data_IF_236378993057
#
_entry.id   IF_236378993057
#
_cell.length_a   1.000
_cell.length_b   1.000
_cell.length_c   1.000
_cell.angle_alpha   90.00
_cell.angle_beta   90.00
_cell.angle_gamma   90.00
#
_symmetry.space_group_name_H-M   'P 1'
#
loop_
_entity.id
_entity.type
_entity.pdbx_description
1 polymer ?
#
# COMPACT_ATOMS: atom_id res chain seq x y z
N UNK A 1 -30.10 -3.63 -4.43
CA UNK A 1 -29.86 -4.69 -5.23
C UNK A 1 -28.95 -3.56 -6.15
N UNK A 2 -28.52 -2.55 -5.89
CA UNK A 2 -27.49 -1.78 -6.57
C UNK A 2 -26.21 -1.42 -5.95
N UNK A 3 -26.31 -1.57 -4.23
CA UNK A 3 -25.03 -1.67 -3.42
C UNK A 3 -24.31 -3.03 -3.77
N UNK A 4 -25.04 -4.02 -4.17
CA UNK A 4 -24.43 -5.37 -4.14
C UNK A 4 -23.16 -5.16 -5.29
N UNK A 5 -22.77 -4.08 -6.33
CA UNK A 5 -22.35 -4.27 -7.18
C UNK A 5 -20.82 -3.68 -6.85
N UNK A 6 -20.76 -2.65 -5.89
CA UNK A 6 -19.77 -2.43 -5.16
C UNK A 6 -19.11 -2.87 -3.89
N UNK A 7 -19.53 -4.14 -3.67
CA UNK A 7 -18.93 -5.13 -2.75
C UNK A 7 -17.84 -5.91 -3.00
N UNK A 8 -17.40 -5.74 -4.53
CA UNK A 8 -15.59 -6.44 -4.52
C UNK A 8 -15.30 -4.97 -5.09
N UNK A 9 -13.96 -5.11 -4.38
CA UNK A 9 -13.12 -4.13 -4.33
C UNK A 9 -12.47 -4.00 -5.61
N UNK A 10 -12.41 -4.91 -6.28
CA UNK A 10 -12.01 -5.03 -7.81
C UNK A 10 -12.37 -4.68 -8.79
N UNK A 11 -13.87 -4.15 -8.25
CA UNK A 11 -14.86 -3.80 -9.68
C UNK A 11 -14.96 -1.95 -9.59
N UNK A 12 -14.33 -1.48 -10.59
CA UNK A 12 -14.04 0.25 -10.67
C UNK A 12 -15.14 0.41 -11.47
N UNK A 13 -16.39 0.85 -10.91
CA UNK A 13 -17.64 1.35 -11.19
C UNK A 13 -17.78 2.56 -11.51
N UNK A 14 -17.40 3.38 -12.44
CA UNK A 14 -17.40 4.52 -12.66
C UNK A 14 -19.06 5.16 -12.84
N UNK A 15 -19.11 6.14 -12.82
CA UNK A 15 -19.90 7.29 -13.19
C UNK A 15 -20.86 7.11 -14.23
N UNK A 16 -20.01 7.02 -15.65
CA UNK A 16 -20.35 6.82 -17.03
C UNK A 16 -21.22 5.53 -16.91
N UNK A 17 -20.42 4.08 -16.44
CA UNK A 17 -20.62 3.10 -16.13
C UNK A 17 -22.35 2.89 -15.53
N UNK A 18 -22.62 3.73 -14.82
CA UNK A 18 -23.78 3.39 -14.10
C UNK A 18 -25.03 4.06 -15.11
N UNK A 19 -24.60 5.12 -15.88
CA UNK A 19 -25.72 6.00 -16.47
C UNK A 19 -25.81 5.12 -17.55
N UNK A 20 -24.91 4.49 -18.50
CA UNK A 20 -25.45 2.90 -19.36
C UNK A 20 -26.11 2.45 -18.91
N UNK A 21 -25.73 1.61 -17.19
CA UNK A 21 -26.47 0.39 -16.72
C UNK A 21 -27.87 0.57 -16.80
N UNK A 22 -28.22 1.93 -16.21
CA UNK A 22 -29.65 2.62 -15.65
C UNK A 22 -30.67 2.66 -17.45
N UNK A 23 -29.62 3.43 -18.36
CA UNK A 23 -30.36 3.24 -19.60
C UNK A 23 -30.88 2.32 -20.01
N UNK A 24 -29.87 1.27 -20.37
CA UNK A 24 -29.73 -0.10 -20.90
C UNK A 24 -30.74 -1.17 -20.11
N UNK A 25 -30.51 -1.03 -18.63
CA UNK A 25 -32.01 -2.14 -18.02
C UNK A 25 -33.03 -1.06 -17.27
N UNK A 26 -33.07 0.11 -17.76
CA UNK A 26 -34.47 1.04 -17.34
C UNK A 26 -34.86 2.01 -17.71
N UNK A 27 -34.54 1.92 -19.05
CA UNK A 27 -34.67 3.33 -19.60
C UNK A 27 -34.04 4.34 -19.17
N UNK A 28 -33.59 4.68 -17.86
CA UNK A 28 -33.61 5.76 -17.80
C UNK A 28 -32.01 6.63 -17.87
N UNK A 29 -32.33 7.52 -18.43
CA UNK A 29 -30.79 8.71 -18.56
C UNK A 29 -30.54 9.35 -17.45
N UNK A 30 -29.84 8.67 -16.46
CA UNK A 30 -29.17 9.98 -15.10
C UNK A 30 -28.10 10.75 -15.48
N UNK A 31 -28.18 12.02 -15.01
CA UNK A 31 -26.85 12.89 -14.79
C UNK A 31 -25.71 12.33 -14.38
N UNK A 32 -24.32 12.77 -14.65
CA UNK A 32 -23.57 12.29 -14.28
C UNK A 32 -23.45 12.45 -12.46
N UNK A 33 -23.75 13.56 -11.92
CA UNK A 33 -24.07 14.06 -10.65
C UNK A 33 -24.51 13.05 -9.69
N UNK A 34 -25.72 12.71 -10.60
CA UNK A 34 -27.13 11.69 -10.15
C UNK A 34 -26.19 9.89 -9.62
N UNK A 35 -25.60 9.57 -11.01
CA UNK A 35 -24.83 8.64 -11.00
C UNK A 35 -23.62 8.77 -10.41
N UNK A 36 -22.82 9.50 -10.17
CA UNK A 36 -21.96 10.07 -8.52
C UNK A 36 -22.47 9.86 -7.28
N UNK A 37 -23.51 10.66 -7.20
CA UNK A 37 -23.70 10.72 -5.67
C UNK A 37 -24.71 9.22 -5.44
N UNK A 38 -25.20 8.57 -6.31
CA UNK A 38 -25.64 7.26 -6.37
C UNK A 38 -24.18 6.34 -6.09
N UNK A 39 -23.19 6.48 -6.53
CA UNK A 39 -22.06 5.41 -6.54
C UNK A 39 -21.60 6.10 -5.17
N UNK A 40 -21.46 7.30 -4.62
CA UNK A 40 -21.07 7.84 -3.07
C UNK A 40 -21.77 6.65 -2.08
N UNK A 41 -23.41 7.15 -2.58
CA UNK A 41 -24.40 6.63 -1.13
C UNK A 41 -23.93 5.05 -1.41
N UNK A 42 -23.93 4.86 -2.60
CA UNK A 42 -23.59 3.07 -2.16
C UNK A 42 -22.40 2.43 -1.59
N UNK A 43 -21.62 3.30 -1.93
CA UNK A 43 -19.94 3.03 -0.84
C UNK A 43 -20.14 3.25 0.32
N UNK A 44 -21.16 4.45 0.59
CA UNK A 44 -21.35 4.64 1.90
C UNK A 44 -21.88 3.46 2.73
N UNK A 45 -23.18 2.59 1.95
CA UNK A 45 -24.18 2.08 2.14
C UNK A 45 -23.03 0.28 2.72
N UNK A 46 -22.04 0.05 2.26
CA UNK A 46 -21.31 -0.95 1.77
C UNK A 46 -20.37 -0.75 2.84
N UNK A 47 -19.30 -0.04 3.33
CA UNK A 47 -18.01 0.34 3.50
C UNK A 47 -18.49 0.91 4.99
N UNK A 48 -19.93 2.37 4.98
CA UNK A 48 -19.76 2.92 6.18
C UNK A 48 -18.86 3.97 5.92
N UNK A 49 -18.99 4.71 6.86
CA UNK A 49 -18.61 6.34 6.70
C UNK A 49 -16.61 5.85 6.86
N UNK A 50 -15.99 6.28 6.03
CA UNK A 50 -14.25 6.46 6.38
C UNK A 50 -13.70 7.20 7.57
N UNK A 51 -14.50 8.00 7.85
CA UNK A 51 -13.93 8.88 9.51
C UNK A 51 -14.30 7.79 10.74
N UNK A 52 -15.51 7.48 10.52
CA UNK A 52 -16.08 6.32 11.54
C UNK A 52 -14.77 5.10 11.39
N UNK A 53 -14.33 4.54 10.61
CA UNK A 53 -13.58 3.64 10.36
C UNK A 53 -11.72 3.58 10.81
N UNK A 54 -11.86 5.00 10.39
CA UNK A 54 -10.29 5.27 10.94
C UNK A 54 -10.44 5.79 12.88
N UNK A 55 -11.31 6.05 13.17
CA UNK A 55 -11.57 5.73 14.75
C UNK A 55 -11.83 4.69 15.72
N UNK A 56 -12.50 3.49 14.41
CA UNK A 56 -12.20 1.90 15.29
C UNK A 56 -10.63 1.50 14.90
N UNK A 57 -9.97 1.87 14.34
CA UNK A 57 -8.69 1.72 14.15
C UNK A 57 -8.16 1.31 15.31
N UNK A 58 -8.07 1.84 16.15
CA UNK A 58 -7.13 1.51 17.26
C UNK A 58 -7.55 0.25 18.27
N UNK A 59 -9.19 -0.01 18.21
CA UNK A 59 -9.69 -1.11 18.59
C UNK A 59 -9.68 -1.93 17.46
N UNK A 60 -9.15 -2.07 16.37
CA UNK A 60 -8.66 -3.02 15.24
C UNK A 60 -7.54 -3.48 15.96
N UNK A 61 -6.47 -2.50 15.87
CA UNK A 61 -5.33 -2.88 15.94
C UNK A 61 -4.87 -3.63 17.44
N UNK A 62 -5.69 -3.25 18.52
CA UNK A 62 -5.27 -3.82 19.87
C UNK A 62 -6.20 -5.65 19.98
N UNK A 63 -7.44 -5.52 18.67
CA UNK A 63 -8.12 -7.02 18.44
C UNK A 63 -7.00 -7.61 17.76
N UNK A 64 -6.48 -7.19 16.80
CA UNK A 64 -5.36 -7.71 16.24
C UNK A 64 -4.09 -8.62 16.90
N UNK A 65 -3.37 -7.71 17.77
CA UNK A 65 -2.44 -8.23 18.50
C UNK A 65 -2.89 -9.08 19.53
N UNK A 66 -3.94 -8.95 19.93
CA UNK A 66 -4.88 -9.91 20.85
C UNK A 66 -5.63 -11.39 20.14
N UNK A 67 -5.69 -11.04 18.80
CA UNK A 67 -5.87 -12.49 18.38
C UNK A 67 -4.83 -13.41 17.53
N UNK A 68 -3.37 -12.23 17.57
CA UNK A 68 -2.21 -12.83 17.09
C UNK A 68 -1.11 -12.20 17.52
N UNK A 69 -0.59 -13.18 18.90
CA UNK A 69 0.59 -12.47 20.30
C UNK A 69 1.50 -11.69 19.54
N UNK A 70 1.86 -12.35 17.76
CA UNK A 70 3.34 -11.94 17.31
C UNK A 70 3.32 -10.67 16.72
N UNK A 71 1.76 -10.27 16.55
CA UNK A 71 1.40 -8.75 15.68
C UNK A 71 2.05 -7.78 16.62
N UNK A 72 2.49 -7.03 15.29
CA UNK A 72 2.78 -5.20 15.90
C UNK A 72 2.28 -4.51 15.12
N UNK A 73 1.44 -3.43 15.80
CA UNK A 73 0.81 -2.28 15.56
C UNK A 73 1.27 -1.10 16.38
N UNK A 74 1.51 0.01 15.53
CA UNK A 74 1.60 1.23 16.06
C UNK A 74 0.64 2.12 15.73
N UNK A 75 0.10 3.26 16.11
CA UNK A 75 -0.47 4.59 15.54
C UNK A 75 0.38 5.72 16.54
N UNK A 76 0.44 6.69 15.72
CA UNK A 76 1.17 8.05 15.30
C UNK A 76 0.04 9.08 15.74
N UNK A 77 -0.33 9.97 16.30
CA UNK A 77 -0.83 10.98 16.14
C UNK A 77 -0.30 12.59 16.00
N UNK A 78 -0.65 13.11 15.64
CA UNK A 78 0.31 14.93 15.72
C UNK A 78 -0.46 15.95 16.93
N UNK A 79 0.23 16.69 17.30
CA UNK A 79 0.33 17.64 18.69
C UNK A 79 -1.16 17.99 18.84
N UNK A 80 -1.75 17.74 18.12
CA UNK A 80 -3.44 17.83 18.18
C UNK A 80 -4.27 16.54 18.25
N UNK A 81 -3.56 14.92 19.00
CA UNK A 81 -4.12 14.03 19.00
C UNK A 81 -5.03 13.76 17.92
N UNK A 82 -4.43 14.32 16.54
CA UNK A 82 -5.08 13.75 15.27
C UNK A 82 -4.15 12.88 14.87
N UNK A 83 -5.06 11.42 14.04
CA UNK A 83 -4.17 10.35 13.32
C UNK A 83 -3.55 11.26 12.14
N UNK A 84 -2.13 10.46 12.37
CA UNK A 84 -0.93 10.93 11.61
C UNK A 84 -0.53 9.77 10.98
N UNK A 85 0.05 8.20 11.51
CA UNK A 85 0.83 7.54 10.71
C UNK A 85 -0.19 6.07 11.38
N UNK A 86 -0.17 5.05 10.97
CA UNK A 86 -0.78 3.69 11.55
C UNK A 86 -0.36 2.77 10.74
N UNK A 87 0.70 1.85 11.34
CA UNK A 87 1.65 0.62 11.41
C UNK A 87 1.00 -0.48 11.69
N UNK A 88 1.20 -1.86 10.87
CA UNK A 88 0.12 -3.12 10.89
C UNK A 88 1.46 -4.40 10.28
N UNK A 89 2.04 -5.07 11.37
CA UNK A 89 2.42 -6.54 10.83
C UNK A 89 2.26 -7.44 11.68
N UNK A 90 1.51 -8.32 10.78
CA UNK A 90 1.31 -9.66 11.56
C UNK A 90 1.93 -10.68 12.08
N UNK A 91 1.63 -11.40 13.25
CA UNK A 91 3.04 -11.98 13.61
C UNK A 91 3.18 -13.29 12.70
N UNK A 92 2.34 -13.70 12.52
CA UNK A 92 2.35 -15.08 11.20
C UNK A 92 3.49 -14.40 9.84
N UNK A 93 2.89 -12.94 9.70
CA UNK A 93 3.91 -12.81 8.63
C UNK A 93 5.26 -12.35 8.97
N UNK A 94 5.82 -11.68 10.36
CA UNK A 94 6.62 -11.52 10.76
C UNK A 94 7.53 -12.94 11.13
N UNK A 95 6.97 -14.15 11.89
CA UNK A 95 7.77 -15.07 11.89
C UNK A 95 8.35 -15.70 10.52
N UNK A 96 7.11 -15.95 9.84
CA UNK A 96 7.58 -16.70 8.35
C UNK A 96 8.73 -15.92 7.63
N UNK A 97 8.22 -14.59 7.85
CA UNK A 97 10.01 -13.63 7.33
C UNK A 97 11.18 -13.92 8.00
N UNK A 98 11.04 -14.08 9.41
CA UNK A 98 12.21 -14.08 9.91
C UNK A 98 13.02 -15.56 9.80
N UNK A 99 12.26 -16.61 9.62
CA UNK A 99 12.63 -17.93 9.75
C UNK A 99 12.53 -18.68 8.04
N UNK A 100 12.07 -18.22 7.09
CA UNK A 100 11.63 -18.94 5.89
C UNK A 100 11.63 -18.36 4.81
N UNK A 101 11.88 -16.83 4.45
CA UNK A 101 11.53 -16.34 3.46
C UNK A 101 13.00 -15.57 3.76
N UNK A 102 13.75 -15.46 2.36
CA UNK A 102 14.82 -14.78 2.02
C UNK A 102 14.36 -13.04 2.38
N UNK A 103 15.56 -12.74 2.94
CA UNK A 103 15.83 -11.78 3.60
C UNK A 103 16.06 -10.11 2.33
N UNK A 104 15.03 -11.03 1.18
CA UNK A 104 14.97 -8.90 0.59
C UNK A 104 13.35 -9.03 0.82
N UNK A 105 13.44 -7.46 0.62
CA UNK A 105 11.75 -6.88 1.25
C UNK A 105 11.49 -5.74 0.13
N UNK A 106 10.81 -5.71 -0.60
CA UNK A 106 10.61 -4.63 -1.60
C UNK A 106 9.35 -3.50 -0.83
N UNK A 107 9.62 -2.36 -1.15
CA UNK A 107 9.10 -1.35 0.00
C UNK A 107 8.29 -0.15 -1.52
N UNK A 108 7.00 -0.03 -1.34
CA UNK A 108 6.62 0.65 -2.35
C UNK A 108 5.05 1.87 -1.66
N UNK A 109 4.87 2.64 -2.14
CA UNK A 109 3.40 3.72 -1.88
C UNK A 109 2.68 3.95 -2.99
N UNK A 110 1.17 3.96 -2.71
CA UNK A 110 0.27 3.91 -3.39
C UNK A 110 -0.41 4.81 -2.92
N UNK A 111 -0.94 5.69 -3.63
CA UNK A 111 -1.89 6.71 -3.21
C UNK A 111 -3.18 6.20 -2.75
N UNK A 112 -4.24 6.76 -1.88
CA UNK A 112 -5.32 6.23 -1.30
C UNK A 112 -6.13 7.06 -2.10
N UNK A 113 -7.44 6.33 -3.20
CA UNK A 113 -8.35 6.73 -3.65
C UNK A 113 -9.65 6.65 -3.16
N UNK A 114 -9.71 7.72 -1.96
CA UNK A 114 -10.60 7.87 -1.15
C UNK A 114 -11.23 9.31 -0.55
N UNK A 115 -11.78 9.31 0.02
CA UNK A 115 -12.63 10.61 0.64
C UNK A 115 -10.93 11.42 1.26
N UNK A 116 -10.50 10.43 1.82
CA UNK A 116 -9.33 10.46 2.90
C UNK A 116 -8.15 10.42 1.75
N UNK A 117 -7.22 11.83 2.10
CA UNK A 117 -6.11 12.12 1.22
C UNK A 117 -4.67 11.30 1.98
N UNK A 118 -4.15 10.08 1.00
CA UNK A 118 -3.43 9.18 2.39
C UNK A 118 -2.51 8.64 1.12
N UNK A 119 -1.53 8.15 1.57
CA UNK A 119 -0.33 7.14 1.15
C UNK A 119 -0.65 5.55 1.96
N UNK A 120 -0.63 4.62 1.45
CA UNK A 120 -0.29 2.94 1.82
C UNK A 120 0.99 2.59 1.43
N UNK A 121 2.08 2.55 2.18
CA UNK A 121 3.10 2.25 2.77
C UNK A 121 2.86 0.35 2.36
N UNK A 122 3.83 0.24 1.91
CA UNK A 122 3.84 -1.70 1.57
C UNK A 122 4.88 -2.10 1.77
N UNK A 123 5.44 -3.15 2.56
CA UNK A 123 6.66 -4.11 2.91
C UNK A 123 5.91 -5.24 2.22
N UNK A 124 6.65 -5.59 0.97
CA UNK A 124 6.39 -7.39 0.46
C UNK A 124 7.56 -8.18 0.21
N UNK A 125 7.68 -9.31 0.06
CA UNK A 125 8.68 -10.32 0.23
C UNK A 125 8.33 -11.28 -0.61
N UNK A 126 9.70 -12.00 -1.36
CA UNK A 126 9.05 -13.30 -2.52
C UNK A 126 9.16 -14.25 -1.76
N UNK A 127 7.88 -14.99 -1.57
CA UNK A 127 8.12 -16.64 -1.15
C UNK A 127 8.38 -17.38 -2.41
N UNK A 128 9.16 -18.64 -2.57
CA UNK A 128 8.81 -19.57 -3.58
C UNK A 128 8.42 -19.35 -4.63
N UNK A 129 8.58 -20.02 -6.36
CA UNK A 129 7.43 -19.53 -7.21
C UNK A 129 6.57 -18.32 -6.66
N UNK A 130 7.49 -17.33 -7.30
CA UNK A 130 6.72 -15.77 -7.43
C UNK A 130 5.90 -15.14 -6.65
N UNK A 131 5.51 -15.64 -5.50
CA UNK A 131 4.33 -15.16 -4.93
C UNK A 131 4.62 -14.11 -3.45
N UNK A 132 4.18 -13.62 -3.72
CA UNK A 132 4.21 -12.47 -3.32
C UNK A 132 3.54 -12.77 -1.49
N UNK A 133 4.69 -12.44 -0.73
CA UNK A 133 4.33 -12.61 0.74
C UNK A 133 3.98 -11.07 1.79
N UNK A 134 3.20 -10.41 2.45
CA UNK A 134 3.00 -9.55 2.77
C UNK A 134 4.09 -9.84 4.33
N UNK A 135 4.39 -8.49 4.21
CA UNK A 135 5.27 -8.57 5.44
C UNK A 135 4.26 -7.40 6.60
N UNK A 136 4.36 -6.08 5.98
CA UNK A 136 3.78 -5.14 6.47
C UNK A 136 3.26 -4.10 6.02
N UNK A 137 2.06 -3.55 6.49
CA UNK A 137 1.40 -1.71 5.80
C UNK A 137 1.51 -0.90 6.46
N UNK A 138 1.30 0.11 6.23
CA UNK A 138 1.34 1.86 7.37
C UNK A 138 0.58 2.61 5.80
N UNK A 139 -0.28 3.39 6.86
CA UNK A 139 -1.22 4.56 6.83
C UNK A 139 -0.55 5.51 6.94
N UNK A 140 -0.16 6.39 5.97
CA UNK A 140 0.64 8.13 5.84
C UNK A 140 -0.84 9.11 5.77
N UNK A 141 -0.75 10.34 6.32
CA UNK A 141 -0.85 11.60 5.61
C UNK A 141 -0.35 12.09 4.51
N UNK A 142 1.00 11.55 3.93
CA UNK A 142 1.29 11.69 2.66
C UNK A 142 2.87 10.58 2.32
N UNK A 143 3.11 10.71 0.95
CA UNK A 143 4.69 9.90 0.54
C UNK A 143 5.68 11.17 0.98
N UNK A 144 6.44 11.29 1.72
CA UNK A 144 7.80 12.09 2.28
C UNK A 144 8.85 11.77 3.33
N UNK A 145 9.84 11.97 3.32
CA UNK A 145 11.18 11.47 4.23
C UNK A 145 10.37 10.88 5.63
N UNK A 146 9.21 12.04 6.16
CA UNK A 146 9.31 11.73 7.34
C UNK A 146 8.00 10.74 7.28
N UNK A 147 7.52 10.38 6.77
CA UNK A 147 6.65 9.23 6.30
C UNK A 147 7.56 7.81 6.23
N UNK A 148 8.69 7.72 5.30
CA UNK A 148 9.15 6.81 4.93
C UNK A 148 10.28 6.28 6.64
N UNK A 149 10.65 7.37 7.13
CA UNK A 149 11.56 7.23 7.85
C UNK A 149 10.57 6.71 9.48
N UNK A 150 9.41 6.90 9.46
CA UNK A 150 8.77 6.58 10.57
C UNK A 150 8.29 4.89 10.05
N UNK A 151 8.35 4.94 8.95
CA UNK A 151 7.81 3.11 8.41
C UNK A 151 8.63 2.25 8.64
N UNK A 152 9.82 2.97 7.98
CA UNK A 152 11.05 1.88 7.52
C UNK A 152 11.81 1.66 9.27
N UNK A 153 11.34 2.35 10.17
CA UNK A 153 11.84 2.26 11.86
C UNK A 153 11.34 1.13 12.32
N UNK A 154 9.90 1.47 12.14
CA UNK A 154 8.56 0.08 12.56
C UNK A 154 9.19 -0.83 11.89
N UNK A 155 9.59 -0.91 10.50
CA UNK A 155 9.97 -2.19 9.90
C UNK A 155 11.23 -3.13 10.50
N UNK A 156 12.30 -2.05 10.56
CA UNK A 156 13.27 -2.43 11.24
C UNK A 156 13.35 -3.63 12.56
N UNK A 157 12.40 -2.87 13.22
CA UNK A 157 12.38 -3.48 14.77
C UNK A 157 11.66 -5.06 14.79
N UNK A 158 11.31 -5.29 13.16
CA UNK A 158 10.29 -6.58 12.78
C UNK A 158 11.72 -7.67 12.52
N UNK A 159 12.95 -6.95 12.12
CA UNK A 159 13.85 -7.91 11.02
C UNK A 159 14.79 -8.27 12.36
N UNK A 160 15.17 -9.49 12.46
CA UNK A 160 16.29 -10.24 13.42
C UNK A 160 17.56 -9.85 12.87
N UNK A 161 17.89 -9.57 11.52
CA UNK A 161 19.15 -9.58 11.29
C UNK A 161 19.03 -8.17 10.11
N UNK A 162 19.01 -7.12 10.71
CA UNK A 162 18.42 -5.85 9.95
C UNK A 162 19.89 -5.69 8.70
N UNK A 163 20.90 -6.08 9.13
CA UNK A 163 22.49 -6.21 8.34
C UNK A 163 22.08 -6.81 7.01
N UNK A 164 21.71 -7.77 7.17
CA UNK A 164 21.71 -9.19 6.32
C UNK A 164 20.47 -8.93 5.10
N UNK A 165 19.87 -7.65 5.43
CA UNK A 165 18.27 -7.31 4.64
C UNK A 165 18.72 -6.53 3.21
N UNK A 166 17.92 -6.71 2.31
CA UNK A 166 18.55 -5.92 1.25
C UNK A 166 16.99 -5.51 0.63
N UNK A 167 16.86 -4.26 0.41
CA UNK A 167 15.71 -3.93 0.61
C UNK A 167 15.56 -2.94 -0.93
N UNK A 168 14.61 -3.18 -1.46
CA UNK A 168 14.20 -3.07 -3.33
C UNK A 168 12.75 -1.91 -2.83
N UNK A 169 13.14 -0.96 -3.74
CA UNK A 169 12.27 0.69 -3.79
C UNK A 169 12.27 1.14 -4.73
N UNK A 170 11.23 1.98 -5.45
CA UNK A 170 11.35 2.78 -6.44
C UNK A 170 12.43 4.23 -5.84
N UNK A 171 13.14 4.83 -6.81
CA UNK A 171 13.91 5.81 -6.85
C UNK A 171 13.48 7.19 -6.61
N UNK A 172 12.50 7.01 -5.23
CA UNK A 172 11.77 8.12 -4.33
C UNK A 172 13.02 8.94 -3.46
N UNK A 173 13.53 9.96 -3.68
CA UNK A 173 14.66 10.47 -2.94
C UNK A 173 14.16 10.42 -1.47
N UNK A 174 12.67 10.74 -0.95
CA UNK A 174 12.59 10.46 0.56
C UNK A 174 12.61 8.72 0.98
N UNK A 175 12.91 7.34 -0.21
CA UNK A 175 13.01 6.41 0.26
C UNK A 175 14.66 6.34 0.31
N UNK A 176 15.40 6.95 -0.34
CA UNK A 176 16.25 6.73 -0.38
C UNK A 176 17.38 7.12 0.76
N UNK A 177 16.88 8.71 1.16
CA UNK A 177 17.59 9.11 2.47
C UNK A 177 17.12 8.45 4.04
N UNK A 178 15.97 8.15 3.64
CA UNK A 178 15.35 6.94 5.02
C UNK A 178 16.31 6.13 5.13
N UNK A 179 16.52 5.53 3.88
CA UNK A 179 16.84 3.82 4.04
C UNK A 179 18.70 4.08 5.00
N UNK A 180 19.51 5.24 4.35
CA UNK A 180 20.76 5.40 4.58
C UNK A 180 20.56 5.65 6.72
N UNK A 181 19.14 6.54 6.71
CA UNK A 181 19.22 6.79 8.11
C UNK A 181 18.53 5.34 9.16
N UNK A 182 18.22 4.55 8.41
CA UNK A 182 17.58 3.51 9.38
C UNK A 182 18.29 1.92 9.00
N UNK A 183 18.71 1.42 8.01
CA UNK A 183 19.35 0.43 7.67
C UNK A 183 20.83 1.60 6.92
N UNK A 184 21.93 1.56 7.77
CA UNK A 184 23.03 2.21 7.14
C UNK A 184 23.85 1.30 6.78
N UNK A 185 23.85 -0.26 7.16
CA UNK A 185 24.54 -1.36 6.43
C UNK A 185 23.78 -2.27 5.98
N UNK A 186 22.43 -2.14 5.58
CA UNK A 186 21.51 -3.01 4.86
C UNK A 186 22.14 -2.40 3.12
N UNK A 187 21.58 -3.52 1.81
CA UNK A 187 21.35 -3.15 0.96
C UNK A 187 20.38 -2.55 0.47
N UNK A 188 21.01 -1.45 -0.40
CA UNK A 188 19.63 -0.75 -0.94
C UNK A 188 19.56 -0.55 -2.62
N UNK A 189 18.72 -1.44 -3.16
CA UNK A 189 18.38 -1.31 -4.91
C UNK A 189 17.08 -0.97 -5.36
N UNK A 190 17.37 -0.39 -6.72
CA UNK A 190 16.34 0.20 -6.69
C UNK A 190 15.61 -0.75 -8.04
N UNK A 191 13.94 -0.92 -7.75
CA UNK A 191 12.89 -1.78 -8.33
C UNK A 191 13.16 -1.22 -10.01
N UNK A 192 13.63 -2.55 -10.50
CA UNK A 192 13.87 -2.84 -11.94
C UNK A 192 13.20 -1.94 -12.86
N UNK A 193 11.75 -2.68 -12.29
CA UNK A 193 10.45 -2.59 -12.86
C UNK A 193 10.30 -1.14 -13.07
N UNK A 194 10.21 -0.51 -11.55
CA UNK A 194 9.89 1.23 -11.60
C UNK A 194 11.04 2.06 -12.49
N UNK A 195 12.36 1.58 -12.62
CA UNK A 195 13.59 1.78 -13.13
C UNK A 195 12.79 2.04 -14.71
N UNK A 196 12.96 0.43 -15.66
CA UNK A 196 12.19 0.21 -16.70
C UNK A 196 10.57 1.54 -16.90
N UNK A 197 9.99 1.41 -16.49
CA UNK A 197 9.11 2.52 -16.44
C UNK A 197 9.31 3.72 -16.56
N UNK A 198 9.99 4.19 -15.43
CA UNK A 198 10.81 5.50 -15.74
C UNK A 198 10.97 5.95 -17.17
N UNK A 199 11.95 5.26 -17.42
CA UNK A 199 12.94 5.48 -18.38
C UNK A 199 12.12 5.06 -19.59
N UNK A 200 11.17 4.58 -19.73
CA UNK A 200 10.15 4.60 -20.93
C UNK A 200 9.36 5.74 -20.74
N UNK A 201 8.90 6.43 -19.95
CA UNK A 201 8.17 7.81 -19.53
C UNK A 201 8.88 8.89 -20.32
N UNK A 202 9.98 9.30 -19.67
CA UNK A 202 11.48 9.83 -20.20
C UNK A 202 12.14 9.68 -21.49
N UNK A 203 12.06 8.34 -22.53
CA UNK A 203 13.14 8.42 -22.68
C UNK A 203 11.97 8.03 -24.32
N UNK A 204 11.83 8.74 -25.51
CA UNK A 204 11.47 8.94 -26.72
C UNK A 204 11.53 7.25 -27.84
N UNK A 205 12.85 6.77 -27.48
CA UNK A 205 13.00 6.07 -28.53
C UNK A 205 13.71 4.72 -28.05
N UNK A 206 12.70 3.63 -28.72
CA UNK A 206 12.62 2.19 -28.34
C UNK A 206 13.80 1.36 -28.81
N UNK A 207 14.98 1.78 -28.31
CA UNK A 207 16.25 0.80 -28.76
C UNK A 207 16.48 0.01 -27.21
N UNK A 208 16.42 0.48 -26.28
CA UNK A 208 17.63 0.21 -25.10
C UNK A 208 16.82 -0.47 -23.90
N UNK A 209 15.60 -1.71 -24.19
CA UNK A 209 15.10 -2.46 -22.90
C UNK A 209 15.31 -3.58 -22.56
N UNK A 210 16.54 -3.71 -23.25
CA UNK A 210 17.21 -5.03 -23.31
C UNK A 210 18.01 -5.40 -22.06
N UNK A 211 18.63 -4.42 -21.71
CA UNK A 211 19.34 -4.43 -20.23
C UNK A 211 18.70 -4.92 -18.80
N UNK A 212 18.06 -4.34 -18.27
CA UNK A 212 17.44 -5.05 -17.11
C UNK A 212 16.59 -6.32 -17.03
N UNK A 213 16.91 -7.44 -18.19
CA UNK A 213 16.92 -9.23 -17.83
C UNK A 213 17.98 -9.67 -16.47
N UNK A 214 18.90 -8.85 -15.93
CA UNK A 214 19.46 -9.27 -15.03
C UNK A 214 19.35 -8.99 -13.40
N UNK A 215 18.22 -7.95 -13.86
CA UNK A 215 17.69 -7.27 -12.13
C UNK A 215 17.19 -8.25 -11.19
N UNK A 216 17.20 -9.08 -9.89
CA UNK A 216 16.45 -9.78 -9.00
C UNK A 216 15.42 -9.21 -9.21
N UNK A 217 13.87 -10.32 -9.90
CA UNK A 217 13.04 -9.81 -9.80
C UNK A 217 12.12 -9.95 -8.71
N UNK A 218 11.88 -8.95 -8.01
CA UNK A 218 10.74 -8.80 -7.03
C UNK A 218 10.00 -8.37 -7.30
N UNK A 219 8.45 -8.84 -7.43
CA UNK A 219 7.02 -8.13 -7.97
C UNK A 219 7.13 -7.23 -7.10
N UNK A 220 7.10 -5.99 -7.68
CA UNK A 220 6.76 -4.80 -7.46
C UNK A 220 5.72 -4.74 -8.35
#
# INVERSE_FOLDING_TARGET
MFARKFVDPGRNIRPKDIMTDMKDKHGINPTYNKAYRSKDHALHSVFGDPWESFKTLPAYFHMSEKSDPGTKTKIETDRKNRFKYGFMALGACIEGFNTVIRPVIAVDATHLKSKIIGVLLVAVCNYGNEMIYPLAFAFANSECSKSWIWFLKQLHDLILHPELVMIVSDRHMGISNSMRAIFPNGAHRVCAYHLAKNLKQHCRKRGDLSLLSCCIYVPC
#
